data_IF_408149343271
#
_entry.id   IF_408149343271
#
_cell.length_a   1.000
_cell.length_b   1.000
_cell.length_c   1.000
_cell.angle_alpha   90.00
_cell.angle_beta   90.00
_cell.angle_gamma   90.00
#
_symmetry.space_group_name_H-M   'P 1'
#
loop_
_entity.id
_entity.type
_entity.pdbx_description
1 polymer ?
#
# COMPACT_ATOMS: atom_id res chain seq x y z
N UNK A 1 5.66 9.73 6.86
CA UNK A 1 4.73 8.78 8.01
C UNK A 1 5.63 8.52 8.61
N UNK A 2 6.94 7.90 7.90
CA UNK A 2 8.36 7.40 8.91
C UNK A 2 8.41 8.48 10.21
N UNK A 3 8.90 10.11 9.44
CA UNK A 3 9.12 11.05 9.81
C UNK A 3 8.75 11.68 11.11
N UNK A 4 7.52 11.37 10.92
CA UNK A 4 6.01 12.33 11.68
C UNK A 4 5.87 11.00 13.32
N UNK A 5 6.29 9.38 12.37
CA UNK A 5 6.06 8.69 13.92
C UNK A 5 7.26 9.07 14.64
N UNK A 6 8.37 9.18 14.06
CA UNK A 6 9.75 9.53 14.98
C UNK A 6 9.68 10.33 15.83
N UNK A 7 9.18 11.99 14.77
CA UNK A 7 8.94 13.09 15.71
C UNK A 7 8.44 12.89 16.89
N UNK A 8 7.21 12.23 17.18
CA UNK A 8 6.38 11.35 18.07
C UNK A 8 7.22 10.90 19.43
N UNK A 9 7.67 10.15 19.02
CA UNK A 9 8.95 9.04 20.18
C UNK A 9 9.43 9.49 20.73
N UNK A 10 10.44 10.58 19.57
CA UNK A 10 11.03 11.73 20.67
C UNK A 10 10.94 12.50 21.76
N UNK A 11 9.38 12.95 21.46
CA UNK A 11 8.99 13.82 22.63
C UNK A 11 8.40 13.20 23.70
N UNK A 12 8.27 11.79 23.77
CA UNK A 12 7.81 10.88 24.87
C UNK A 12 8.34 10.24 25.28
N UNK A 13 9.84 9.68 24.73
CA UNK A 13 10.61 8.91 25.45
C UNK A 13 12.14 10.08 26.66
N UNK A 14 11.66 9.95 27.52
CA UNK A 14 12.18 10.74 28.70
C UNK A 14 13.47 10.65 29.21
N UNK A 15 13.89 10.18 27.69
CA UNK A 15 15.81 10.76 27.50
C UNK A 15 15.94 12.29 27.37
N UNK A 16 16.57 12.10 29.20
CA UNK A 16 17.73 13.40 28.27
C UNK A 16 18.37 13.89 27.86
N UNK A 17 18.09 14.67 26.95
CA UNK A 17 19.05 15.21 26.07
C UNK A 17 20.24 15.45 26.68
N UNK A 18 21.22 14.99 26.55
CA UNK A 18 22.59 15.22 27.05
C UNK A 18 23.16 14.90 25.69
N UNK A 19 23.89 16.19 25.13
CA UNK A 19 24.84 16.04 24.10
C UNK A 19 24.60 16.12 22.61
N UNK A 20 24.58 17.30 21.94
CA UNK A 20 23.90 17.62 20.37
C UNK A 20 24.24 16.54 19.88
N UNK A 21 25.67 15.50 20.20
CA UNK A 21 25.94 14.36 18.85
C UNK A 21 25.11 13.45 18.51
N UNK A 22 24.16 13.60 19.67
CA UNK A 22 23.18 12.18 19.27
C UNK A 22 21.97 12.58 18.38
N UNK A 23 22.01 13.63 18.34
CA UNK A 23 20.86 14.39 17.07
C UNK A 23 21.34 14.15 15.61
N UNK A 24 22.90 14.12 15.63
CA UNK A 24 23.52 14.51 14.82
C UNK A 24 23.69 12.35 13.89
N UNK A 25 23.92 11.63 14.65
CA UNK A 25 23.97 10.16 14.70
C UNK A 25 22.52 10.01 14.15
N UNK A 26 21.71 10.42 14.93
CA UNK A 26 19.99 9.44 14.65
C UNK A 26 19.73 10.26 12.99
N UNK A 27 20.03 11.73 13.02
CA UNK A 27 19.73 12.09 11.61
C UNK A 27 20.74 10.99 10.29
N UNK A 28 21.76 10.63 10.59
CA UNK A 28 22.19 9.78 9.40
C UNK A 28 21.58 8.04 9.16
N UNK A 29 21.26 7.47 10.66
CA UNK A 29 20.87 6.53 10.58
C UNK A 29 19.15 6.54 9.81
N UNK A 30 18.96 7.32 9.64
CA UNK A 30 17.37 8.00 9.33
C UNK A 30 17.28 8.21 7.87
N UNK A 31 18.29 9.02 7.20
CA UNK A 31 18.70 9.53 6.10
C UNK A 31 19.12 7.74 5.28
N UNK A 32 19.51 6.93 5.93
CA UNK A 32 19.68 5.48 5.25
C UNK A 32 18.78 4.94 5.28
N UNK A 33 17.60 4.65 6.16
CA UNK A 33 16.85 4.43 6.26
C UNK A 33 15.70 4.13 5.07
N UNK A 34 15.56 6.07 5.18
CA UNK A 34 14.38 6.40 4.09
C UNK A 34 15.51 6.43 2.83
N UNK A 35 16.26 6.91 2.57
CA UNK A 35 17.11 6.28 1.23
C UNK A 35 16.29 4.99 0.58
N UNK A 36 16.93 3.99 1.58
CA UNK A 36 16.13 2.92 0.38
C UNK A 36 14.64 2.52 0.30
N UNK A 37 13.89 3.22 0.86
CA UNK A 37 12.46 3.19 1.26
C UNK A 37 11.68 4.43 0.01
N UNK A 38 13.07 4.98 -0.29
CA UNK A 38 12.58 6.18 -1.60
C UNK A 38 12.72 5.73 -3.03
N UNK A 39 14.02 4.88 -2.75
CA UNK A 39 14.27 4.25 -3.74
C UNK A 39 13.55 3.09 -4.42
N UNK A 40 12.47 2.26 -3.40
CA UNK A 40 11.66 1.15 -3.49
C UNK A 40 10.49 2.01 -4.15
N UNK A 41 10.14 3.21 -3.76
CA UNK A 41 8.97 3.61 -4.15
C UNK A 41 9.42 4.40 -5.50
N UNK A 42 10.50 4.47 -5.98
CA UNK A 42 10.68 5.50 -7.53
C UNK A 42 10.49 4.08 -8.84
N UNK A 43 11.10 2.92 -8.14
CA UNK A 43 11.22 1.57 -8.82
C UNK A 43 9.70 1.09 -8.91
N UNK A 44 8.91 1.12 -8.06
CA UNK A 44 7.57 1.14 -7.95
C UNK A 44 6.97 1.80 -9.09
N UNK A 45 7.13 2.55 -8.75
CA UNK A 45 7.03 4.08 -10.08
C UNK A 45 7.19 4.48 -11.49
N UNK A 46 8.43 3.90 -11.49
CA UNK A 46 8.73 3.18 -12.97
C UNK A 46 8.39 2.30 -13.41
N UNK A 47 7.90 1.05 -12.49
CA UNK A 47 7.50 -0.06 -12.96
C UNK A 47 5.86 -0.10 -13.55
N UNK A 48 5.02 0.88 -12.92
CA UNK A 48 3.61 1.27 -13.45
C UNK A 48 4.13 2.23 -14.60
N UNK A 49 4.69 3.06 -14.57
CA UNK A 49 4.74 3.73 -15.88
C UNK A 49 5.36 3.03 -17.14
N UNK A 50 6.26 2.32 -16.93
CA UNK A 50 6.50 1.50 -18.25
C UNK A 50 5.16 0.36 -18.17
N UNK A 51 4.71 -0.24 -17.20
CA UNK A 51 3.73 -0.92 -17.50
C UNK A 51 2.27 -0.52 -18.66
N UNK A 52 2.25 0.99 -17.95
CA UNK A 52 1.32 1.79 -18.31
C UNK A 52 1.38 1.93 -20.10
N UNK A 53 2.43 2.23 -20.24
CA UNK A 53 3.30 2.38 -21.86
C UNK A 53 2.72 1.42 -22.79
N UNK A 54 3.38 -0.20 -21.85
CA UNK A 54 3.36 -1.23 -22.72
C UNK A 54 1.55 -1.37 -23.34
N UNK A 55 0.68 -1.24 -22.16
CA UNK A 55 -0.80 -1.25 -22.03
C UNK A 55 -1.26 0.05 -23.55
N UNK A 56 -0.57 0.88 -23.38
CA UNK A 56 -1.28 2.01 -24.27
C UNK A 56 -0.57 1.75 -25.97
N UNK A 57 0.39 0.41 -25.62
CA UNK A 57 0.92 -0.05 -27.65
C UNK A 57 -0.21 -0.93 -27.90
N UNK A 58 -0.98 -1.33 -26.94
CA UNK A 58 -1.95 -2.12 -27.82
C UNK A 58 -3.44 -1.45 -28.17
N UNK A 59 -3.21 -0.38 -28.43
CA UNK A 59 -4.34 0.60 -28.52
C UNK A 59 -5.58 1.36 -27.62
N UNK A 60 -6.26 2.07 -28.37
CA UNK A 60 -7.39 3.13 -27.34
C UNK A 60 -7.93 2.16 -26.72
N UNK A 61 -8.63 0.97 -27.13
CA UNK A 61 -9.91 0.13 -26.58
C UNK A 61 -9.59 -0.16 -25.81
N UNK A 62 -8.17 -1.12 -25.74
CA UNK A 62 -7.74 -1.98 -24.24
C UNK A 62 -6.96 -0.98 -23.38
N UNK A 63 -6.80 0.27 -24.02
CA UNK A 63 -6.18 1.33 -22.75
C UNK A 63 -7.09 1.84 -21.79
N UNK A 64 -8.37 2.11 -22.16
CA UNK A 64 -9.32 2.89 -21.89
C UNK A 64 -9.74 1.82 -20.60
N UNK A 65 -9.82 0.71 -21.17
CA UNK A 65 -10.60 -0.54 -20.68
C UNK A 65 -9.54 -1.25 -19.26
N UNK A 66 -8.54 -1.15 -19.49
CA UNK A 66 -7.50 -1.40 -18.33
C UNK A 66 -7.47 0.05 -17.28
N UNK A 67 -7.68 1.10 -17.72
CA UNK A 67 -7.61 2.31 -16.73
C UNK A 67 -8.35 2.15 -15.72
N UNK A 68 -10.18 1.98 -16.41
CA UNK A 68 -10.87 1.71 -15.82
C UNK A 68 -10.85 0.71 -14.55
N UNK A 69 -10.59 -0.93 -14.90
CA UNK A 69 -9.82 -1.36 -14.36
C UNK A 69 -8.63 -1.29 -13.06
N UNK A 70 -7.89 -0.06 -13.87
CA UNK A 70 -7.05 -0.08 -12.56
C UNK A 70 -7.52 1.06 -11.28
N UNK A 71 -8.73 2.18 -11.92
CA UNK A 71 -9.36 2.71 -10.51
C UNK A 71 -10.18 1.80 -9.72
N UNK A 72 -10.52 0.73 -10.18
CA UNK A 72 -11.49 0.07 -9.40
C UNK A 72 -10.47 -0.83 -8.78
N UNK A 73 -9.42 -0.95 -8.67
CA UNK A 73 -8.33 -1.88 -8.10
C UNK A 73 -7.22 -0.66 -6.94
N UNK A 74 -7.78 0.64 -7.71
CA UNK A 74 -7.22 1.90 -7.07
C UNK A 74 -7.66 1.98 -5.61
N UNK A 75 -8.82 1.50 -5.81
CA UNK A 75 -9.71 1.65 -4.36
C UNK A 75 -9.85 1.13 -3.61
N UNK A 76 -9.37 -0.35 -3.80
CA UNK A 76 -9.01 -1.44 -2.54
C UNK A 76 -7.62 -1.33 -2.38
N UNK A 77 -6.48 -1.02 -3.13
CA UNK A 77 -5.42 -1.08 -3.11
C UNK A 77 -4.87 0.54 -1.95
N UNK A 78 -5.60 1.12 -1.85
CA UNK A 78 -5.38 2.62 -0.57
C UNK A 78 -5.90 2.13 0.72
N UNK A 79 -7.01 1.53 0.55
CA UNK A 79 -7.86 0.77 1.68
C UNK A 79 -6.72 -0.61 2.22
N UNK A 80 -5.70 -0.93 1.52
CA UNK A 80 -4.92 -2.14 2.19
C UNK A 80 -3.44 -1.54 2.47
N UNK A 81 -3.39 -0.08 1.47
CA UNK A 81 -2.10 0.42 1.89
C UNK A 81 -2.19 1.21 3.44
N UNK A 82 -3.07 2.22 3.29
CA UNK A 82 -3.82 2.95 5.23
C UNK A 82 -3.79 1.86 5.97
N UNK A 83 -3.81 0.48 5.74
CA UNK A 83 -3.97 -0.25 6.88
C UNK A 83 -2.67 -0.97 7.37
N UNK A 84 -1.18 -0.91 5.97
CA UNK A 84 -0.13 -1.28 6.29
C UNK A 84 0.42 0.03 6.83
N UNK A 85 0.46 1.30 6.69
CA UNK A 85 0.64 2.51 7.49
C UNK A 85 0.17 2.47 8.86
N UNK A 86 -0.73 1.81 9.14
CA UNK A 86 -1.81 1.74 10.37
C UNK A 86 -0.57 1.02 11.51
N UNK A 87 -0.58 -0.14 10.59
CA UNK A 87 0.48 -1.49 11.11
C UNK A 87 1.78 -1.10 11.91
N UNK A 88 2.28 -0.52 10.55
CA UNK A 88 3.60 0.23 11.12
C UNK A 88 3.80 1.26 11.87
N UNK A 89 3.21 2.03 11.76
CA UNK A 89 2.77 3.00 12.89
C UNK A 89 3.26 2.02 14.57
N UNK A 90 2.04 1.27 14.71
CA UNK A 90 1.56 0.23 15.76
C UNK A 90 2.32 -0.11 16.36
N UNK A 91 3.39 -0.94 15.29
CA UNK A 91 4.23 -2.00 15.51
C UNK A 91 5.36 -0.75 15.73
N UNK A 92 5.86 0.45 15.59
CA UNK A 92 6.71 1.38 15.98
C UNK A 92 6.97 1.29 16.95
N UNK A 93 5.56 2.03 17.50
CA UNK A 93 5.09 2.50 18.80
C UNK A 93 5.55 1.28 19.97
N UNK A 94 4.82 0.29 19.47
CA UNK A 94 5.23 -0.80 20.84
C UNK A 94 6.74 -1.69 20.65
N UNK A 95 7.62 -1.20 19.52
CA UNK A 95 8.66 -1.71 19.34
C UNK A 95 9.76 -0.94 20.24
N UNK A 96 9.13 0.70 20.29
CA UNK A 96 10.15 1.55 21.46
C UNK A 96 9.67 1.42 22.75
N UNK A 97 8.49 1.00 23.00
CA UNK A 97 7.89 0.40 24.76
C UNK A 97 8.72 -0.64 24.77
N UNK A 98 9.73 -1.62 23.99
CA UNK A 98 10.52 -2.98 24.31
C UNK A 98 9.32 -3.63 24.83
N UNK A 99 8.09 -3.74 24.85
CA UNK A 99 6.92 -4.85 24.74
C UNK A 99 7.12 -6.12 23.62
N UNK A 100 7.94 -7.24 23.72
CA UNK A 100 7.99 -8.44 23.28
C UNK A 100 6.95 -9.30 22.55
N UNK A 101 6.02 -8.97 23.93
CA UNK A 101 5.04 -9.71 24.07
C UNK A 101 3.90 -9.06 22.93
N UNK A 102 3.47 -8.19 23.39
CA UNK A 102 2.43 -7.38 22.95
C UNK A 102 2.40 -6.84 21.47
N UNK A 103 4.04 -7.07 20.88
CA UNK A 103 4.33 -6.73 20.01
C UNK A 103 3.74 -7.90 18.65
N UNK A 104 4.22 -9.41 19.30
CA UNK A 104 3.94 -10.74 18.76
C UNK A 104 1.94 -10.70 18.88
N UNK A 105 1.40 -10.75 19.65
CA UNK A 105 0.38 -10.26 19.43
C UNK A 105 -0.37 -9.36 18.72
N UNK A 106 0.09 -7.85 18.27
CA UNK A 106 -0.32 -7.00 17.37
C UNK A 106 0.03 -7.58 16.24
N UNK A 107 1.10 -8.18 15.65
CA UNK A 107 1.19 -8.90 14.44
C UNK A 107 1.01 -10.23 13.63
N UNK A 108 0.30 -10.43 15.06
CA UNK A 108 -0.68 -11.90 15.13
C UNK A 108 -2.17 -11.36 14.33
N UNK A 109 -2.86 -10.44 15.26
CA UNK A 109 -3.48 -9.35 15.06
C UNK A 109 -4.20 -8.95 13.40
N UNK A 110 -2.81 -7.89 12.90
CA UNK A 110 -2.53 -7.54 11.88
C UNK A 110 -2.52 -8.52 10.75
N UNK A 111 -1.92 -9.93 10.79
CA UNK A 111 -1.89 -10.88 10.04
C UNK A 111 -3.16 -11.74 9.76
N UNK A 112 -4.05 -11.80 10.51
CA UNK A 112 -5.43 -12.25 10.69
C UNK A 112 -6.20 -11.57 9.54
N UNK A 113 -6.51 -10.31 10.33
CA UNK A 113 -7.05 -9.11 9.88
C UNK A 113 -7.10 -8.84 8.48
N UNK A 114 -5.82 -9.50 7.60
CA UNK A 114 -5.09 -8.70 6.42
C UNK A 114 -5.68 -10.17 5.52
N UNK A 115 -5.76 -11.18 6.13
CA UNK A 115 -6.01 -12.24 5.13
C UNK A 115 -7.61 -12.27 5.11
N UNK A 116 -7.93 -11.72 5.77
CA UNK A 116 -9.41 -11.31 6.04
C UNK A 116 -9.88 -10.52 5.54
N UNK A 117 -9.21 -9.02 5.31
CA UNK A 117 -9.31 -8.07 4.48
C UNK A 117 -9.28 -8.47 3.01
N UNK A 118 -7.94 -9.56 2.78
CA UNK A 118 -7.84 -9.82 0.97
C UNK A 118 -8.92 -10.77 0.65
N UNK A 119 -9.59 -11.84 1.37
CA UNK A 119 -11.06 -12.98 1.05
C UNK A 119 -12.10 -11.52 1.18
N UNK A 120 -12.12 -11.03 2.00
CA UNK A 120 -13.19 -10.05 1.25
C UNK A 120 -13.33 -8.87 0.02
N UNK A 121 -11.92 -8.46 -0.15
CA UNK A 121 -11.51 -7.92 -1.58
C UNK A 121 -11.53 -8.69 -3.09
N UNK A 122 -11.54 -10.10 -2.50
CA UNK A 122 -11.34 -11.01 -3.63
C UNK A 122 -12.94 -11.06 -4.03
N UNK A 123 -13.67 -11.44 -2.78
CA UNK A 123 -15.29 -11.41 -3.15
C UNK A 123 -15.85 -10.34 -3.34
N UNK A 124 -15.54 -9.62 -2.93
CA UNK A 124 -15.82 -8.14 -3.64
C UNK A 124 -15.78 -8.01 -5.24
N UNK A 125 -14.82 -8.46 -5.17
CA UNK A 125 -14.55 -7.89 -6.91
C UNK A 125 -14.99 -9.12 -8.03
N UNK A 126 -14.86 -10.46 -7.36
CA UNK A 126 -15.39 -11.52 -7.97
C UNK A 126 -17.16 -10.98 -8.26
N UNK A 127 -17.97 -10.56 -7.46
CA UNK A 127 -18.87 -10.56 -7.03
C UNK A 127 -19.56 -8.92 -8.02
N UNK A 128 -18.95 -7.91 -7.49
CA UNK A 128 -18.87 -6.53 -7.93
C UNK A 128 -18.49 -6.36 -9.41
N UNK A 129 -17.65 -7.69 -10.11
CA UNK A 129 -16.90 -7.04 -11.48
C UNK A 129 -17.61 -6.66 -12.58
N UNK A 130 -19.55 -7.41 -12.63
CA UNK A 130 -20.16 -6.83 -13.35
C UNK A 130 -20.66 -5.43 -13.29
N UNK A 131 -21.38 -5.06 -12.15
CA UNK A 131 -21.68 -3.86 -12.16
C UNK A 131 -20.55 -2.76 -12.19
N UNK A 132 -19.88 -2.76 -11.66
CA UNK A 132 -18.60 -1.83 -11.98
C UNK A 132 -18.17 -1.69 -13.60
N UNK A 133 -18.23 -2.69 -14.35
CA UNK A 133 -18.09 -2.60 -15.56
C UNK A 133 -19.01 -1.90 -16.50
N UNK A 134 -20.57 -2.23 -16.11
CA UNK A 134 -21.53 -2.06 -16.55
C UNK A 134 -21.62 -0.67 -16.48
N UNK A 135 -21.13 -0.07 -15.27
CA UNK A 135 -21.61 1.63 -15.01
C UNK A 135 -20.49 2.68 -15.42
N UNK A 136 -19.44 1.96 -15.81
CA UNK A 136 -17.99 2.90 -16.21
C UNK A 136 -17.94 2.70 -17.93
N UNK A 137 -18.52 1.37 -18.39
CA UNK A 137 -18.36 1.13 -19.56
C UNK A 137 -19.54 1.47 -20.89
N UNK A 138 -19.85 2.16 -21.70
CA UNK A 138 -20.81 1.56 -22.29
C UNK A 138 -20.85 0.80 -23.74
N UNK A 139 -19.52 0.23 -24.09
CA UNK A 139 -19.60 -0.62 -24.67
C UNK A 139 -18.82 -2.12 -24.65
N UNK A 140 -19.97 -2.96 -25.35
CA UNK A 140 -19.77 -4.07 -24.79
C UNK A 140 -18.67 -5.18 -24.87
N UNK A 141 -17.66 -4.71 -26.09
CA UNK A 141 -16.66 -5.29 -26.24
C UNK A 141 -15.08 -4.75 -25.27
N UNK A 142 -15.42 -3.59 -24.42
CA UNK A 142 -14.26 -2.95 -23.28
C UNK A 142 -14.89 -3.90 -22.22
N UNK A 143 -15.93 -4.65 -21.97
CA UNK A 143 -16.54 -5.28 -21.02
C UNK A 143 -15.96 -6.65 -21.05
N UNK A 144 -15.89 -7.53 -22.08
CA UNK A 144 -15.58 -8.97 -22.25
C UNK A 144 -14.07 -9.19 -22.11
N UNK A 145 -13.42 -8.23 -22.50
CA UNK A 145 -11.60 -7.64 -21.97
C UNK A 145 -11.60 -7.57 -20.52
N UNK A 146 -12.04 -6.27 -20.11
CA UNK A 146 -12.02 -5.94 -18.74
C UNK A 146 -12.67 -7.56 -17.83
N UNK A 147 -13.66 -8.03 -18.31
CA UNK A 147 -13.91 -9.16 -17.51
C UNK A 147 -12.70 -10.30 -16.79
N UNK A 148 -11.83 -10.29 -18.22
CA UNK A 148 -11.07 -11.35 -18.08
C UNK A 148 -9.58 -11.01 -17.54
N UNK A 149 -8.96 -9.91 -17.37
CA UNK A 149 -8.43 -8.89 -16.65
C UNK A 149 -8.37 -8.48 -15.18
N UNK A 150 -9.74 -8.23 -14.52
CA UNK A 150 -10.37 -8.46 -13.43
C UNK A 150 -10.16 -9.70 -12.68
N UNK A 151 -10.34 -10.56 -13.49
CA UNK A 151 -10.34 -12.25 -12.82
C UNK A 151 -8.43 -12.44 -12.23
N UNK A 152 -7.87 -12.26 -13.38
CA UNK A 152 -6.10 -11.99 -12.59
C UNK A 152 -5.85 -10.96 -11.55
N UNK A 153 -6.65 -10.16 -11.57
CA UNK A 153 -6.42 -9.04 -10.69
C UNK A 153 -7.06 -9.48 -9.66
N UNK A 154 -8.09 -10.36 -9.25
CA UNK A 154 -8.20 -10.48 -8.08
C UNK A 154 -8.08 -11.88 -7.35
N UNK A 155 -7.07 -12.71 -8.47
CA UNK A 155 -6.31 -13.77 -7.84
C UNK A 155 -4.63 -13.24 -7.29
#
# INVERSE_FOLDING_TARGET
MIVVALGYSLHKSGVSINSGKDIFADYKSVAKISGNSILEQIFERIGMFLFTRMIAELGAVATATSHIVMIAVDVVYYIFMGMGQASSSITGRVLGEGNKKELKEYIKVFKNSGILAGVIATFIFIFLRRPIFTMLSGDPNAVALGDKVMIIAAL
#
